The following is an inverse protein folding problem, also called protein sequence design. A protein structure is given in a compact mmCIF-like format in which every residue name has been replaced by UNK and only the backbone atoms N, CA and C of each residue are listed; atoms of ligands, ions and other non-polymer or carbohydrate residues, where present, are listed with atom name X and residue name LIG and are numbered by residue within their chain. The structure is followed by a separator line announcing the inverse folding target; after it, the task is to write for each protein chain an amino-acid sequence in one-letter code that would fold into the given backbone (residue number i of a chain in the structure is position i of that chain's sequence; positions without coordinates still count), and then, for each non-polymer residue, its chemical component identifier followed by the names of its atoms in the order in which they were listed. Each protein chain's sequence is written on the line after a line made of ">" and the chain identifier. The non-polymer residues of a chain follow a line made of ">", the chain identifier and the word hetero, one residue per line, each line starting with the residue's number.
data_IF_162214241824
#
_entry.id   IF_162214241824
#
_cell.length_a   1.000
_cell.length_b   1.000
_cell.length_c   1.000
_cell.angle_alpha   90.00
_cell.angle_beta   90.00
_cell.angle_gamma   90.00
#
_symmetry.space_group_name_H-M   'P 1'
#
loop_
_entity.id
_entity.type
_entity.pdbx_description
1 polymer ?
#
# COMPACT_ATOMS: atom_id res chain seq x y z
N UNK A 1 10.16 12.02 0.37
CA UNK A 1 9.18 11.68 0.06
C UNK A 1 8.00 11.97 0.49
N UNK A 2 6.84 11.89 -0.51
CA UNK A 2 5.44 12.79 0.08
C UNK A 2 4.82 12.05 1.57
N UNK A 3 3.45 12.51 1.94
CA UNK A 3 2.75 11.70 2.63
C UNK A 3 2.17 10.40 2.35
N UNK A 4 1.43 10.56 0.84
CA UNK A 4 0.69 9.91 0.50
C UNK A 4 1.61 8.87 -0.01
N UNK A 5 2.56 9.17 -0.55
CA UNK A 5 4.00 8.23 -0.85
C UNK A 5 4.06 7.11 0.09
N UNK A 6 4.74 7.95 1.64
CA UNK A 6 4.97 7.28 3.02
C UNK A 6 3.49 5.90 2.96
N UNK A 7 2.59 6.54 3.43
CA UNK A 7 1.30 6.01 3.29
C UNK A 7 1.06 4.94 2.87
N UNK A 8 1.09 5.02 1.36
CA UNK A 8 1.24 3.69 0.51
C UNK A 8 2.31 2.78 1.01
N UNK A 9 3.48 3.42 1.12
CA UNK A 9 4.49 2.36 1.72
C UNK A 9 4.60 1.98 2.63
N UNK A 10 4.08 2.26 3.63
CA UNK A 10 3.85 1.54 5.08
C UNK A 10 3.00 0.78 4.78
N UNK A 11 1.52 0.91 4.05
CA UNK A 11 0.61 -0.24 4.07
C UNK A 11 0.96 -1.33 3.33
N UNK A 12 2.63 -1.27 1.92
CA UNK A 12 2.65 -2.42 1.58
C UNK A 12 3.89 -2.99 2.61
N UNK A 13 4.43 -2.55 3.38
CA UNK A 13 5.27 -3.22 4.43
C UNK A 13 4.35 -4.20 5.39
N UNK A 14 3.16 -3.40 4.96
CA UNK A 14 1.99 -4.65 6.44
C UNK A 14 1.91 -5.74 5.35
N UNK A 15 1.58 -5.35 3.73
CA UNK A 15 1.04 -6.67 3.60
C UNK A 15 2.13 -7.77 3.34
N UNK A 16 3.33 -7.24 2.87
CA UNK A 16 4.79 -7.68 3.22
C UNK A 16 4.96 -8.85 4.19
N UNK A 17 4.41 -8.23 5.45
CA UNK A 17 4.10 -8.93 6.79
C UNK A 17 3.79 -10.13 7.36
N UNK A 18 3.06 -10.19 6.28
CA UNK A 18 1.70 -11.97 6.04
C UNK A 18 0.84 -11.91 7.40
N UNK A 19 0.77 -10.56 8.20
CA UNK A 19 0.05 -10.55 9.20
C UNK A 19 -1.28 -10.47 9.16
N UNK A 20 -1.87 -9.62 7.42
CA UNK A 20 -3.15 -9.57 7.15
C UNK A 20 -3.49 -10.76 6.13
N UNK A 21 -4.86 -11.48 6.35
CA UNK A 21 -5.52 -12.87 5.59
C UNK A 21 -5.38 -12.09 4.14
N UNK A 22 -4.83 -13.22 3.03
CA UNK A 22 -4.86 -12.85 1.70
C UNK A 22 -6.77 -12.67 1.81
N UNK A 23 -7.69 -13.16 2.11
CA UNK A 23 -8.60 -13.45 1.51
C UNK A 23 -9.42 -11.76 2.02
N UNK A 24 -8.52 -11.21 3.14
CA UNK A 24 -9.11 -9.62 3.32
C UNK A 24 -8.43 -8.64 2.43
N UNK A 25 -7.05 -9.26 2.12
CA UNK A 25 -6.51 -8.29 1.20
C UNK A 25 -7.10 -7.89 0.13
N UNK A 26 -7.81 -9.88 -0.82
CA UNK A 26 -8.53 -9.51 -1.84
C UNK A 26 -9.45 -8.78 -2.06
N UNK A 27 -10.64 -9.02 -0.96
CA UNK A 27 -11.76 -8.08 -0.78
C UNK A 27 -11.44 -6.83 -0.94
N UNK A 28 -10.21 -6.30 -0.07
CA UNK A 28 -10.00 -4.59 -0.30
C UNK A 28 -9.47 -4.28 -1.69
N UNK A 29 -8.71 -5.40 -2.10
CA UNK A 29 -8.25 -4.87 -3.59
C UNK A 29 -9.35 -4.58 -4.95
N UNK A 30 -9.92 -5.67 -4.46
CA UNK A 30 -11.58 -5.74 -5.62
C UNK A 30 -12.73 -4.19 -5.02
N UNK A 31 -12.60 -3.66 -4.01
CA UNK A 31 -13.51 -2.82 -3.85
C UNK A 31 -12.70 -1.81 -4.37
N UNK A 32 -11.03 -1.72 -4.53
CA UNK A 32 -10.47 0.07 -4.72
C UNK A 32 -9.62 -0.11 -5.46
N UNK A 33 -9.75 -1.28 -6.40
CA UNK A 33 -8.91 -1.42 -7.94
C UNK A 33 -9.25 -0.34 -8.68
N UNK A 34 -10.09 0.44 -8.94
CA UNK A 34 -10.35 1.53 -9.68
C UNK A 34 -9.67 2.93 -9.48
N UNK A 35 -9.66 3.06 -7.96
CA UNK A 35 -8.66 4.08 -7.84
C UNK A 35 -7.45 4.29 -8.27
N UNK A 36 -7.22 5.93 -8.62
CA UNK A 36 -5.83 6.09 -9.10
C UNK A 36 -5.82 7.60 -8.52
N UNK A 37 -6.54 8.45 -8.22
CA UNK A 37 -6.05 9.16 -7.46
C UNK A 37 -5.03 9.04 -6.04
N UNK A 38 -3.90 9.57 -5.89
CA UNK A 38 -3.05 9.34 -4.65
C UNK A 38 -4.25 9.34 -3.22
N UNK A 39 -4.63 10.46 -3.15
CA UNK A 39 -5.39 10.70 -1.74
C UNK A 39 -6.71 9.92 -2.17
N UNK A 40 -7.56 9.79 -2.63
CA UNK A 40 -8.36 8.30 -2.97
C UNK A 40 -7.84 7.04 -2.19
N UNK A 41 -7.00 6.51 -2.46
CA UNK A 41 -6.16 5.47 -2.30
C UNK A 41 -5.68 5.41 -0.77
N UNK A 42 -5.08 6.20 -0.48
CA UNK A 42 -4.86 6.17 1.16
C UNK A 42 -5.54 6.70 2.07
N UNK A 43 -6.76 7.44 1.70
CA UNK A 43 -8.15 7.59 2.22
C UNK A 43 -8.76 6.20 2.09
N UNK A 44 -8.38 4.77 1.40
CA UNK A 44 -9.40 3.80 1.29
C UNK A 44 -8.84 3.25 2.12
N UNK A 45 -7.22 2.88 2.20
CA UNK A 45 -6.56 2.37 3.32
C UNK A 45 -6.61 2.43 4.82
N UNK A 46 -6.59 3.85 4.90
CA UNK A 46 -7.05 4.51 6.55
C UNK A 46 -7.86 4.16 6.63
N UNK A 47 -9.36 4.32 5.71
CA UNK A 47 -10.81 3.66 6.63
C UNK A 47 -10.65 2.05 6.44
N UNK A 48 -10.06 1.59 5.88
CA UNK A 48 -9.98 -0.24 5.92
C UNK A 48 -9.34 -0.60 7.03
N UNK A 49 -7.83 -0.10 7.72
CA UNK A 49 -7.68 -0.07 8.92
C UNK A 49 -8.45 0.40 10.17
N UNK A 50 -9.26 1.34 9.85
CA UNK A 50 -9.90 2.08 11.24
C UNK A 50 -11.09 1.32 11.78
N UNK A 51 -11.18 0.36 10.96
CA UNK A 51 -11.72 -1.55 11.05
C UNK A 51 -11.30 -1.82 12.88
N UNK A 52 -12.18 -2.10 13.93
CA UNK A 52 -12.19 -2.42 15.39
C UNK A 52 -11.14 -3.43 15.26
N UNK A 53 -11.32 -4.71 14.51
CA UNK A 53 -10.54 -5.72 14.50
C UNK A 53 -9.50 -5.79 13.78
N UNK A 54 -9.50 -4.57 13.29
CA UNK A 54 -7.81 -3.92 12.87
C UNK A 54 -6.81 -3.16 13.29
N UNK A 55 -7.08 -2.85 14.77
CA UNK A 55 -6.11 -2.06 16.00
C UNK A 55 -4.94 -2.20 15.87
N UNK A 56 -4.39 -3.82 15.81
CA UNK A 56 -3.16 -3.84 15.46
C UNK A 56 -2.81 -3.62 14.21
N UNK A 57 -3.19 -4.02 13.33
CA UNK A 57 -2.86 -3.92 12.13
C UNK A 57 -2.58 -2.21 11.71
N UNK A 58 -3.22 -1.46 12.13
CA UNK A 58 -3.46 0.59 12.44
C UNK A 58 -2.28 0.48 13.23
N UNK A 59 -1.96 0.28 13.55
CA UNK A 59 -0.77 0.33 15.10
C UNK A 59 0.28 0.06 14.28
N UNK A 60 0.89 -1.09 13.49
CA UNK A 60 1.94 -1.50 12.84
C UNK A 60 1.71 -0.20 11.49
N UNK A 61 0.70 -0.18 10.76
CA UNK A 61 0.62 1.03 9.73
C UNK A 61 1.29 2.24 10.48
N UNK A 62 0.92 3.14 11.69
CA UNK A 62 0.86 4.14 11.76
C UNK A 62 2.59 4.36 12.56
N UNK A 63 2.72 2.73 12.98
CA UNK A 63 4.87 2.96 13.18
C UNK A 63 5.50 2.72 12.07
N UNK A 64 5.19 2.41 11.10
CA UNK A 64 5.79 2.40 9.38
C UNK A 64 5.82 3.55 9.25
N UNK A 65 4.63 4.21 8.76
CA UNK A 65 4.29 5.48 8.40
C UNK A 65 5.45 6.97 9.03
N UNK A 66 5.68 7.04 10.28
CA UNK A 66 6.21 7.35 11.55
C UNK A 66 7.73 7.15 10.92
N UNK A 67 8.16 5.92 10.56
CA UNK A 67 9.33 5.85 10.11
C UNK A 67 10.05 6.69 9.27
N UNK A 68 9.11 5.89 8.18
CA UNK A 68 9.21 7.24 7.19
C UNK A 68 9.36 8.06 6.70
N UNK A 69 7.91 8.63 7.36
CA UNK A 69 8.11 10.40 7.84
C UNK A 69 9.58 10.66 8.07
N UNK A 70 10.15 10.30 9.76
CA UNK A 70 11.17 10.75 10.32
C UNK A 70 12.27 10.47 9.28
N UNK A 71 12.45 9.73 8.50
CA UNK A 71 13.36 9.70 7.08
C UNK A 71 13.60 10.36 6.45
N UNK A 72 12.73 10.74 6.18
CA UNK A 72 12.29 11.58 4.72
C UNK A 72 12.96 13.06 5.44
N UNK A 73 12.88 13.75 6.46
CA UNK A 73 13.19 14.82 7.02
C UNK A 73 11.60 16.08 6.52
N UNK A 74 10.81 14.61 6.81
CA UNK A 74 9.36 15.50 6.75
C UNK A 74 8.73 15.82 7.91
N UNK A 75 9.42 17.25 8.31
CA UNK A 75 8.80 17.18 10.07
C UNK A 75 7.32 17.22 10.29
N UNK A 76 7.15 15.90 11.26
CA UNK A 76 6.05 15.65 10.98
C UNK A 76 4.76 16.89 11.53
N UNK A 77 3.69 16.81 10.06
CA UNK A 77 2.75 17.81 10.13
C UNK A 77 1.61 17.07 10.68
N UNK A 78 1.45 17.20 12.33
CA UNK A 78 0.35 17.47 13.16
C UNK A 78 -0.83 17.75 12.36
N UNK A 79 -1.82 17.17 11.81
CA UNK A 79 -2.98 17.68 11.47
C UNK A 79 -3.16 17.76 9.48
N UNK A 80 -4.21 16.58 9.21
CA UNK A 80 -4.67 17.06 8.41
C UNK A 80 -5.77 17.96 8.49
N UNK A 81 -5.60 19.65 7.82
CA UNK A 81 -6.58 19.55 6.37
C UNK A 81 -5.83 20.46 5.40
N UNK A 82 -5.86 20.35 4.43
CA UNK A 82 -6.07 21.37 3.26
C UNK A 82 -4.64 21.27 2.46
N UNK A 83 -4.35 20.42 1.16
CA UNK A 83 -4.20 21.30 0.20
C UNK A 83 -2.63 21.61 -0.30
N UNK A 84 -1.49 20.53 0.39
CA UNK A 84 0.03 21.21 0.07
C UNK A 84 0.35 20.07 -0.95
N UNK A 85 0.41 20.51 -2.48
CA UNK A 85 1.19 20.32 -3.23
C UNK A 85 2.38 20.20 -3.31
N UNK A 86 3.00 19.31 -2.75
CA UNK A 86 4.47 19.35 -3.32
C UNK A 86 4.87 19.41 -4.35
N UNK A 87 6.38 20.19 -5.30
CA UNK A 87 6.47 20.08 -6.27
C UNK A 87 7.54 18.95 -6.59
N UNK A 88 6.72 18.47 -7.30
CA UNK A 88 7.51 16.80 -7.55
C UNK A 88 9.07 17.26 -8.49
N UNK A 89 10.14 17.32 -8.19
CA UNK A 89 11.40 17.49 -9.41
C UNK A 89 11.29 16.32 -10.79
N UNK A 90 10.71 17.07 -12.00
CA UNK A 90 10.48 16.11 -13.31
C UNK A 90 12.04 15.43 -13.40
N UNK A 91 12.33 14.11 -13.20
CA UNK A 91 13.60 13.37 -13.80
C UNK A 91 13.59 11.72 -13.23
N UNK A 92 13.06 11.40 -12.47
CA UNK A 92 13.03 10.03 -12.24
C UNK A 92 11.76 9.33 -12.48
N UNK A 93 11.81 7.78 -13.01
CA UNK A 93 10.68 6.66 -12.94
C UNK A 93 10.39 6.42 -11.62
N UNK A 94 10.15 7.37 -10.38
CA UNK A 94 9.34 7.00 -9.33
C UNK A 94 8.14 6.50 -10.17
N UNK A 95 8.29 5.01 -9.19
CA UNK A 95 6.77 4.34 -9.28
C UNK A 95 5.81 5.31 -8.88
N UNK A 96 4.79 5.56 -9.01
CA UNK A 96 3.50 6.57 -9.04
C UNK A 96 2.45 5.62 -7.40
N UNK A 97 1.84 6.53 -6.64
CA UNK A 97 1.30 5.90 -5.40
C UNK A 97 0.54 4.93 -6.05
N UNK A 98 -0.35 5.07 -7.00
CA UNK A 98 -1.63 4.49 -7.41
C UNK A 98 -0.65 2.83 -8.45
N UNK A 99 0.44 3.08 -8.96
CA UNK A 99 1.25 2.03 -9.34
C UNK A 99 1.96 1.02 -8.02
N UNK A 100 2.25 2.17 -7.09
CA UNK A 100 2.93 0.87 -5.76
C UNK A 100 1.89 0.26 -5.43
N UNK A 101 0.85 1.10 -5.35
CA UNK A 101 -0.53 0.47 -4.40
C UNK A 101 -1.02 -0.81 -5.48
N UNK A 102 -1.50 -0.30 -6.40
CA UNK A 102 -1.68 -2.03 -7.55
C UNK A 102 -0.43 -2.90 -7.49
N UNK A 103 0.73 -2.63 -8.06
CA UNK A 103 1.60 -3.42 -8.02
C UNK A 103 1.70 -4.29 -6.56
N UNK A 104 1.87 -3.69 -5.50
CA UNK A 104 1.40 -4.46 -4.17
C UNK A 104 0.66 -5.06 -4.10
N UNK A 105 -0.72 -5.02 -4.45
CA UNK A 105 -1.99 -5.87 -4.53
C UNK A 105 -1.77 -6.98 -5.29
N UNK A 106 -1.43 -6.70 -6.43
CA UNK A 106 -1.33 -8.06 -7.43
C UNK A 106 -0.13 -8.83 -7.23
N UNK A 107 0.92 -8.54 -6.09
CA UNK A 107 1.93 -9.38 -5.74
C UNK A 107 1.40 -10.02 -4.89
N UNK A 108 0.43 -9.73 -3.72
CA UNK A 108 0.36 -10.74 -2.93
C UNK A 108 -1.03 -11.17 -3.39
N UNK A 109 -1.96 -10.54 -4.21
CA UNK A 109 -2.97 -11.38 -4.84
C UNK A 109 -2.63 -13.17 -5.81
N UNK A 110 -1.65 -12.66 -6.38
CA UNK A 110 -0.80 -13.41 -7.26
C UNK A 110 -0.12 -14.56 -6.54
N UNK A 111 0.36 -14.80 -5.68
CA UNK A 111 1.34 -15.12 -4.99
C UNK A 111 0.64 -16.84 -4.65
N UNK A 112 -0.71 -16.82 -4.67
CA UNK A 112 -1.76 -18.26 -4.40
C UNK A 112 -1.87 -18.82 -5.68
N UNK A 113 -2.38 -17.94 -6.63
CA UNK A 113 -2.06 -19.27 -7.93
C UNK A 113 -1.36 -20.02 -8.38
N UNK A 114 0.02 -19.67 -7.77
CA UNK A 114 1.33 -20.65 -7.75
C UNK A 114 1.09 -21.76 -7.15
N UNK A 115 -0.34 -22.16 -6.71
CA UNK A 115 -0.40 -23.73 -6.62
C UNK A 115 -0.86 -24.61 -7.85
N UNK A 116 -0.78 -24.47 -8.94
CA UNK A 116 -1.05 -25.39 -10.04
C UNK A 116 0.13 -25.30 -11.45
N UNK A 117 0.83 -24.93 -11.31
CA UNK A 117 1.45 -25.52 -12.78
C UNK A 117 2.31 -26.84 -12.67
N UNK A 118 1.24 -27.73 -12.78
CA UNK A 118 1.91 -29.25 -12.51
C UNK A 118 3.05 -29.20 -14.28
N UNK A 119 4.77 -28.80 -13.70
CA UNK A 119 5.20 -29.42 -14.86
C UNK A 119 4.91 -30.57 -15.76
N UNK A 120 4.41 -30.09 -16.77
CA UNK A 120 4.34 -30.73 -18.19
C UNK A 120 5.28 -31.34 -18.79
N UNK A 121 5.80 -32.64 -18.90
CA UNK A 121 7.54 -33.14 -19.35
C UNK A 121 7.13 -32.78 -20.87
N UNK A 122 9.00 -32.77 -21.42
CA UNK A 122 8.88 -33.05 -22.75
C UNK A 122 8.49 -34.10 -23.17
N UNK A 123 7.56 -33.86 -24.26
CA UNK A 123 6.93 -35.16 -24.90
C UNK A 123 8.25 -35.47 -26.00
N UNK A 124 8.20 -36.44 -26.65
CA UNK A 124 9.58 -37.09 -27.11
C UNK A 124 9.44 -36.43 -28.78
#
# INVERSE_FOLDING_TARGET
>A
MSINQASVTAFVKLLESDIIPQSEITKFYQLNRKLQEDDEIVTAIETWLKHPSRSQLLASYQENLKILLSESNVAQVETIPGNVKSPTKPNQPSETVSQLFHNAMIKVTQTTNSGNIQSQPPTP
#
